data_IF_209266684407
#
_entry.id   IF_209266684407
#
_cell.length_a   1.000
_cell.length_b   1.000
_cell.length_c   1.000
_cell.angle_alpha   90.00
_cell.angle_beta   90.00
_cell.angle_gamma   90.00
#
_symmetry.space_group_name_H-M   'P 1'
#
loop_
_entity.id
_entity.type
_entity.pdbx_description
1 polymer ?
#
# COMPACT_ATOMS: atom_id res chain seq x y z
N UNK A 1 -5.48 3.61 -8.09
CA UNK A 1 -6.55 2.57 -7.13
C UNK A 1 -6.88 3.58 -6.07
N UNK A 2 -7.79 3.50 -5.22
CA UNK A 2 -7.87 4.17 -3.90
C UNK A 2 -7.72 2.89 -2.98
N UNK A 3 -6.98 3.40 -2.06
CA UNK A 3 -6.48 2.23 -0.74
C UNK A 3 -6.67 3.15 0.52
N UNK A 4 -7.27 2.25 2.03
CA UNK A 4 -7.69 2.28 2.89
C UNK A 4 -6.93 2.34 3.84
N UNK A 5 -6.50 3.11 5.00
CA UNK A 5 -6.09 2.71 5.98
C UNK A 5 -6.65 2.51 7.50
N UNK A 6 -6.57 1.72 7.39
CA UNK A 6 -7.34 1.69 9.25
C UNK A 6 -6.43 1.53 10.33
N UNK A 7 -6.83 1.71 11.47
CA UNK A 7 -6.75 1.55 12.80
C UNK A 7 -6.93 0.03 13.52
N UNK A 8 -6.44 -0.68 14.12
CA UNK A 8 -6.51 -2.18 13.98
C UNK A 8 -5.83 -2.32 15.41
N UNK A 9 -6.88 -3.15 16.26
CA UNK A 9 -6.17 -3.86 17.36
C UNK A 9 -5.25 -5.36 17.13
N UNK A 10 -3.94 -5.19 18.09
CA UNK A 10 -3.17 -6.44 17.50
C UNK A 10 -4.45 -8.39 17.76
N UNK A 11 -5.05 -7.88 18.37
CA UNK A 11 -6.07 -9.35 18.49
C UNK A 11 -6.93 -9.46 17.24
N UNK A 12 -7.40 -8.15 17.23
CA UNK A 12 -8.43 -8.25 15.79
C UNK A 12 -7.80 -8.73 14.37
N UNK A 13 -6.89 -8.03 14.26
CA UNK A 13 -5.33 -8.51 13.36
C UNK A 13 -5.14 -10.00 12.93
N UNK A 14 -4.74 -10.55 14.47
CA UNK A 14 -4.10 -11.82 14.33
C UNK A 14 -5.33 -12.71 14.40
N UNK A 15 -6.72 -12.68 14.29
CA UNK A 15 -8.10 -13.03 14.13
C UNK A 15 -8.45 -12.89 12.37
N UNK A 16 -8.01 -12.08 11.89
CA UNK A 16 -8.29 -11.38 9.96
C UNK A 16 -7.32 -12.72 9.94
N UNK A 17 -5.62 -12.36 10.02
CA UNK A 17 -4.77 -13.13 9.68
C UNK A 17 -5.08 -14.66 9.90
N UNK A 18 -5.63 -15.33 10.57
CA UNK A 18 -6.19 -16.88 10.80
C UNK A 18 -7.51 -16.92 9.86
N UNK A 19 -7.84 -16.09 9.49
CA UNK A 19 -9.31 -16.34 9.05
C UNK A 19 -10.74 -16.67 9.34
N UNK A 20 -10.46 -16.32 11.14
CA UNK A 20 -11.40 -16.51 11.83
C UNK A 20 -12.51 -15.30 12.04
N UNK A 21 -12.07 -14.41 11.91
CA UNK A 21 -12.65 -13.42 11.51
C UNK A 21 -12.94 -12.64 10.23
N UNK A 22 -14.09 -12.81 10.00
CA UNK A 22 -14.69 -12.55 8.39
C UNK A 22 -14.80 -10.88 7.93
N UNK A 23 -14.81 -10.03 9.04
CA UNK A 23 -15.89 -9.14 8.90
C UNK A 23 -15.08 -8.24 9.87
N UNK A 24 -14.68 -7.23 9.00
CA UNK A 24 -14.11 -5.46 10.15
C UNK A 24 -15.03 -4.79 10.21
N UNK A 25 -15.77 -4.76 11.71
CA UNK A 25 -16.72 -3.95 12.10
C UNK A 25 -16.00 -2.33 12.57
N UNK A 26 -17.18 -1.25 11.59
CA UNK A 26 -17.03 0.45 11.54
C UNK A 26 -17.99 1.02 12.02
N UNK A 27 -18.01 2.05 12.56
CA UNK A 27 -19.16 2.75 11.78
C UNK A 27 -19.30 3.57 11.07
N UNK A 28 -18.66 3.80 9.78
CA UNK A 28 -18.76 4.88 8.92
C UNK A 28 -17.99 3.65 7.76
N UNK A 29 -18.07 3.82 6.54
CA UNK A 29 -17.52 3.30 5.16
C UNK A 29 -16.96 4.23 4.56
N UNK A 30 -16.57 3.75 3.61
CA UNK A 30 -15.50 4.84 2.61
C UNK A 30 -16.82 5.23 1.56
N UNK A 31 -17.06 6.59 1.33
CA UNK A 31 -17.08 7.15 -0.09
C UNK A 31 -16.87 7.20 -1.28
N UNK A 32 -17.39 6.23 -2.57
CA UNK A 32 -16.91 6.80 -3.50
C UNK A 32 -15.44 5.93 -4.01
N UNK A 33 -15.57 4.41 -3.16
CA UNK A 33 -14.56 3.77 -3.59
C UNK A 33 -15.43 2.49 -4.69
N UNK A 34 -14.04 2.16 -5.45
CA UNK A 34 -14.48 0.84 -5.92
C UNK A 34 -14.14 -0.21 -5.55
N UNK A 35 -15.04 -1.12 -5.35
CA UNK A 35 -15.05 -2.48 -4.87
C UNK A 35 -14.38 -3.72 -5.60
N UNK A 36 -13.21 -4.10 -5.18
CA UNK A 36 -12.96 -4.71 -4.61
C UNK A 36 -11.61 -3.74 -4.19
N UNK A 37 -11.52 -3.49 -2.95
CA UNK A 37 -10.28 -2.17 -2.43
C UNK A 37 -9.32 -2.42 -1.49
N UNK A 38 -8.01 -1.79 -1.21
CA UNK A 38 -6.93 -2.67 -0.54
C UNK A 38 -7.20 -1.83 0.81
N UNK A 39 -7.53 -2.67 1.83
CA UNK A 39 -7.47 -1.94 3.44
C UNK A 39 -6.01 -2.26 3.82
N UNK A 40 -5.01 -1.54 4.24
CA UNK A 40 -3.67 -1.07 5.02
C UNK A 40 -3.95 -1.64 6.27
N UNK A 41 -3.31 -2.12 7.09
CA UNK A 41 -4.03 -2.29 8.85
C UNK A 41 -2.43 -1.72 9.32
N UNK A 42 -3.22 -0.63 10.05
CA UNK A 42 -1.95 -0.08 11.37
C UNK A 42 -2.26 -0.76 12.58
N UNK A 43 -1.56 -1.39 12.83
CA UNK A 43 -1.37 -1.97 14.26
C UNK A 43 -1.39 -0.85 15.79
N UNK A 44 -1.75 -0.39 16.04
CA UNK A 44 -1.76 0.91 17.46
C UNK A 44 -0.45 0.19 18.65
N UNK A 45 0.25 1.03 18.26
CA UNK A 45 1.79 1.24 19.01
C UNK A 45 3.04 0.68 18.38
N UNK A 46 2.97 -0.37 17.16
CA UNK A 46 3.59 -1.12 16.68
C UNK A 46 4.19 -0.23 15.27
N UNK A 47 3.20 -0.11 13.92
CA UNK A 47 3.28 0.38 12.81
C UNK A 47 2.06 -0.56 11.45
N UNK A 48 2.15 0.01 10.46
CA UNK A 48 1.78 -0.92 9.31
C UNK A 48 1.91 -2.20 9.45
N UNK A 49 1.40 -3.17 9.45
CA UNK A 49 1.66 -4.45 9.90
C UNK A 49 1.43 -5.31 8.43
N UNK A 50 0.52 -5.33 7.87
CA UNK A 50 0.00 -5.94 6.31
C UNK A 50 -1.42 -5.15 6.04
N UNK A 51 -1.99 -6.28 4.88
CA UNK A 51 -3.72 -5.82 4.55
C UNK A 51 -4.24 -6.70 4.42
N UNK A 52 -5.82 -6.74 3.77
CA UNK A 52 -6.76 -7.55 3.29
C UNK A 52 -7.34 -6.89 2.35
N UNK A 53 -7.76 -7.69 1.66
CA UNK A 53 -8.80 -6.91 0.16
C UNK A 53 -9.76 -6.52 0.99
N UNK A 54 -11.32 -5.27 1.03
CA UNK A 54 -12.54 -5.15 1.13
C UNK A 54 -13.08 -5.62 -0.02
N UNK A 55 -14.35 -6.83 -0.13
CA UNK A 55 -14.87 -7.29 -1.25
C UNK A 55 -16.24 -6.38 -1.58
N UNK A 56 -16.64 -6.20 -0.66
CA UNK A 56 -18.24 -5.37 -0.29
C UNK A 56 -18.16 -4.68 1.43
N UNK A 57 -19.43 -4.12 1.51
CA UNK A 57 -19.75 -3.54 2.23
C UNK A 57 -21.36 -3.61 2.46
N UNK A 58 -21.70 -3.76 4.06
CA UNK A 58 -23.31 -4.36 4.27
C UNK A 58 -23.33 -3.55 5.40
N UNK A 59 -24.41 -2.55 5.73
CA UNK A 59 -24.65 -1.51 6.64
C UNK A 59 -26.64 -2.10 7.25
N UNK A 60 -26.07 -2.66 8.57
CA UNK A 60 -27.48 -3.05 9.24
C UNK A 60 -27.14 -2.79 10.96
N UNK A 61 -28.20 -2.38 11.60
CA UNK A 61 -28.15 -2.42 12.95
C UNK A 61 -28.76 -3.71 13.76
N UNK A 62 -28.79 -4.62 12.82
CA UNK A 62 -28.89 -5.95 13.27
C UNK A 62 -27.93 -6.78 13.81
N UNK A 63 -27.62 -6.59 14.77
CA UNK A 63 -26.08 -7.35 15.37
C UNK A 63 -25.62 -8.46 14.94
N UNK A 64 -27.13 -9.52 15.37
CA UNK A 64 -26.88 -11.24 15.13
C UNK A 64 -26.24 -11.20 14.30
N UNK A 65 -26.69 -10.61 12.56
CA UNK A 65 -26.10 -10.51 11.41
C UNK A 65 -24.48 -10.75 11.64
N UNK A 66 -24.22 -10.01 12.20
CA UNK A 66 -22.55 -9.51 12.52
C UNK A 66 -21.68 -10.49 13.56
N UNK A 67 -22.29 -10.84 14.50
CA UNK A 67 -21.82 -11.84 15.47
C UNK A 67 -20.80 -13.24 15.17
N UNK A 68 -22.07 -13.52 14.08
CA UNK A 68 -21.01 -15.36 13.56
C UNK A 68 -19.75 -15.15 12.76
N UNK A 69 -19.84 -13.91 12.14
CA UNK A 69 -18.73 -13.54 11.02
C UNK A 69 -17.53 -12.43 11.91
N UNK A 70 -17.47 -11.65 12.66
CA UNK A 70 -16.89 -10.84 13.37
C UNK A 70 -16.11 -10.87 14.41
N UNK A 71 -16.28 -12.42 15.07
CA UNK A 71 -15.81 -12.71 16.56
C UNK A 71 -16.08 -11.69 17.50
N UNK A 72 -17.50 -10.84 17.72
CA UNK A 72 -18.08 -10.49 18.23
C UNK A 72 -19.12 -10.57 19.12
N UNK A 73 -19.55 -10.69 20.40
CA UNK A 73 -20.87 -10.79 20.68
C UNK A 73 -21.84 -9.69 20.46
N UNK A 74 -23.29 -9.69 20.18
CA UNK A 74 -24.05 -8.82 20.12
C UNK A 74 -23.90 -7.88 21.24
N UNK A 75 -23.57 -7.98 22.32
CA UNK A 75 -23.21 -6.82 23.22
C UNK A 75 -21.93 -6.16 23.46
N UNK A 76 -20.81 -7.04 22.53
CA UNK A 76 -19.80 -6.17 22.22
C UNK A 76 -19.79 -4.66 21.05
N UNK A 77 -21.14 -5.57 20.30
CA UNK A 77 -21.46 -4.71 19.25
C UNK A 77 -22.02 -3.83 19.26
N UNK A 78 -23.04 -3.27 20.03
CA UNK A 78 -23.83 -2.88 20.81
C UNK A 78 -22.75 -1.87 21.85
N UNK A 79 -22.37 -2.30 22.57
CA UNK A 79 -21.11 -1.25 23.08
C UNK A 79 -20.73 -0.22 22.25
N UNK A 80 -20.59 -1.32 21.44
CA UNK A 80 -19.21 -0.51 20.24
C UNK A 80 -19.95 0.66 19.40
N UNK A 81 -21.59 0.04 18.95
CA UNK A 81 -22.27 1.31 18.40
C UNK A 81 -22.62 2.51 19.38
N UNK A 82 -22.13 2.92 20.42
CA UNK A 82 -22.24 3.70 22.13
C UNK A 82 -23.76 3.73 21.75
N UNK A 83 -24.40 2.35 21.56
CA UNK A 83 -26.06 2.52 21.85
C UNK A 83 -26.20 2.83 24.06
N UNK A 84 -26.00 4.45 23.76
CA UNK A 84 -26.68 4.70 24.95
C UNK A 84 -28.41 5.23 24.96
N UNK A 85 -29.41 5.38 26.09
CA UNK A 85 -30.63 5.13 26.28
C UNK A 85 -31.25 5.83 25.06
N UNK A 86 -30.72 7.03 24.42
CA UNK A 86 -31.23 8.13 23.53
C UNK A 86 -31.45 7.52 22.18
N UNK A 87 -30.13 6.65 21.42
CA UNK A 87 -29.88 6.22 20.12
C UNK A 87 -29.92 4.49 20.02
N UNK A 88 -31.37 4.00 19.83
CA UNK A 88 -31.56 2.62 19.85
C UNK A 88 -31.33 1.60 18.37
N UNK A 89 -30.78 2.52 17.74
CA UNK A 89 -30.74 2.19 16.19
C UNK A 89 -29.55 2.46 15.39
N UNK A 90 -28.68 2.77 16.22
CA UNK A 90 -27.29 2.75 15.55
C UNK A 90 -26.98 1.88 14.60
N UNK A 91 -26.60 1.99 13.10
CA UNK A 91 -26.37 1.33 11.97
C UNK A 91 -24.62 0.78 12.00
N UNK A 92 -24.20 -0.36 12.39
CA UNK A 92 -22.75 -0.69 11.82
C UNK A 92 -22.60 -1.30 10.68
N UNK A 93 -21.28 -0.84 10.12
CA UNK A 93 -20.78 -1.44 8.94
C UNK A 93 -19.82 -2.71 8.89
N UNK A 94 -20.18 -3.69 8.04
CA UNK A 94 -19.25 -5.09 8.35
C UNK A 94 -18.64 -4.91 7.22
N UNK A 95 -17.53 -4.55 6.87
CA UNK A 95 -16.20 -4.42 5.55
C UNK A 95 -16.28 -6.21 5.29
N UNK A 96 -16.50 -6.76 4.04
CA UNK A 96 -16.21 -7.88 4.58
C UNK A 96 -15.15 -8.27 3.66
N UNK A 97 -14.40 -9.08 4.60
CA UNK A 97 -12.83 -9.17 3.83
C UNK A 97 -12.88 -10.83 2.59
N UNK A 98 -12.42 -10.37 1.62
CA UNK A 98 -11.88 -11.77 0.74
C UNK A 98 -11.43 -12.27 1.02
N UNK A 99 -11.96 -13.99 0.99
CA UNK A 99 -11.62 -15.05 1.83
C UNK A 99 -9.89 -15.10 0.93
N UNK A 100 -8.79 -15.67 1.92
CA UNK A 100 -7.22 -15.25 0.92
C UNK A 100 -6.63 -14.29 0.89
N UNK A 101 -7.17 -13.09 0.91
CA UNK A 101 -6.47 -11.87 0.27
C UNK A 101 -6.15 -11.19 2.05
N UNK A 102 -5.97 -11.92 2.96
CA UNK A 102 -5.11 -11.32 3.94
C UNK A 102 -3.54 -11.14 4.00
N UNK A 103 -2.65 -10.33 3.87
CA UNK A 103 -1.03 -10.66 3.65
C UNK A 103 -0.52 -10.10 4.71
N UNK A 104 -0.16 -10.45 5.47
CA UNK A 104 1.18 -10.17 6.43
C UNK A 104 2.30 -9.51 5.87
N UNK A 105 2.71 -8.67 6.48
CA UNK A 105 4.33 -7.50 5.65
C UNK A 105 5.26 -8.82 6.19
N UNK A 106 6.33 -8.90 5.80
CA UNK A 106 7.57 -9.18 6.39
C UNK A 106 8.63 -8.49 7.54
N UNK A 107 8.13 -6.89 7.20
CA UNK A 107 8.51 -5.96 8.09
C UNK A 107 7.10 -4.99 8.70
N UNK A 108 7.67 -4.35 10.06
CA UNK A 108 6.57 -3.01 10.18
C UNK A 108 6.80 -1.73 9.35
N UNK A 109 6.00 -1.35 8.58
CA UNK A 109 6.60 -0.20 8.18
C UNK A 109 6.04 1.41 9.23
N UNK A 110 6.50 2.17 9.21
CA UNK A 110 5.80 3.52 9.98
C UNK A 110 4.62 4.28 8.78
N UNK A 111 4.16 4.42 10.10
CA UNK A 111 2.70 5.43 9.20
C UNK A 111 3.30 6.84 8.19
N UNK A 112 4.12 7.11 8.69
CA UNK A 112 4.83 8.25 7.55
C UNK A 112 5.58 8.03 6.27
N UNK A 113 5.76 6.24 6.23
CA UNK A 113 5.50 5.75 4.59
C UNK A 113 4.10 5.87 3.57
N UNK A 114 3.25 6.09 4.18
CA UNK A 114 1.87 6.36 3.79
C UNK A 114 1.58 8.26 3.31
N UNK A 115 2.94 9.22 3.81
CA UNK A 115 2.76 10.23 4.24
C UNK A 115 2.04 11.36 5.24
N UNK A 116 1.59 10.01 6.30
CA UNK A 116 1.04 10.52 7.27
C UNK A 116 1.73 11.01 8.39
N UNK A 117 1.49 11.38 9.52
CA UNK A 117 2.48 11.95 10.67
C UNK A 117 1.80 10.96 12.33
N UNK A 118 0.49 10.50 11.69
CA UNK A 118 0.06 9.71 12.96
C UNK A 118 -1.23 8.71 12.34
N UNK A 119 -1.27 7.86 13.04
CA UNK A 119 -2.83 6.70 12.68
C UNK A 119 -4.14 7.03 12.54
N UNK A 120 -4.89 6.84 11.39
CA UNK A 120 -5.70 7.44 11.50
C UNK A 120 -6.91 6.75 13.05
N UNK A 121 -8.01 7.83 13.44
CA UNK A 121 -8.78 7.62 14.49
C UNK A 121 -9.78 6.51 13.77
N UNK A 122 -10.16 6.20 12.94
CA UNK A 122 -10.93 4.76 11.84
C UNK A 122 -10.20 4.82 10.98
N UNK A 123 -10.39 5.32 9.80
CA UNK A 123 -9.43 5.24 8.58
C UNK A 123 -9.35 6.41 7.75
N UNK A 124 -9.22 6.77 7.05
CA UNK A 124 -8.36 7.18 5.56
C UNK A 124 -8.27 6.63 4.59
N UNK A 125 -8.18 7.24 3.90
CA UNK A 125 -7.87 7.21 2.05
C UNK A 125 -6.14 7.50 1.82
N UNK A 126 -5.49 6.55 1.59
CA UNK A 126 -3.82 6.60 1.31
C UNK A 126 -3.90 6.39 0.04
N UNK A 127 -3.00 6.62 -0.91
CA UNK A 127 -2.35 6.60 -2.61
C UNK A 127 -1.98 4.87 -1.91
N UNK A 128 -1.91 4.63 -2.99
CA UNK A 128 -1.80 2.87 -3.47
C UNK A 128 -0.44 2.30 -2.13
N UNK A 129 -0.54 1.56 -1.39
CA UNK A 129 0.58 1.08 -0.54
C UNK A 129 1.61 0.03 -1.20
N UNK A 130 2.64 0.42 -1.28
CA UNK A 130 3.50 -0.78 -2.22
C UNK A 130 4.85 -0.94 -1.43
N UNK A 131 4.81 -0.42 -0.53
CA UNK A 131 6.32 -0.70 0.41
C UNK A 131 6.74 -1.78 0.79
N UNK A 132 5.61 -3.15 0.78
CA UNK A 132 5.74 -4.27 1.52
C UNK A 132 6.21 -5.32 0.10
N UNK A 133 6.06 -4.41 -1.59
CA UNK A 133 6.56 -5.71 -2.20
C UNK A 133 8.10 -6.01 -2.11
N UNK A 134 8.01 -7.29 -2.68
CA UNK A 134 9.44 -7.85 -3.02
C UNK A 134 9.31 -9.07 -4.55
N UNK A 135 10.64 -8.98 -4.87
CA UNK A 135 10.85 -9.48 -5.97
C UNK A 135 11.56 -10.81 -6.37
N UNK A 136 11.73 -12.08 -6.73
CA UNK A 136 12.38 -13.42 -6.76
C UNK A 136 12.99 -13.17 -8.44
N UNK A 137 14.20 -13.24 -7.83
CA UNK A 137 15.54 -13.76 -8.73
C UNK A 137 16.00 -14.57 -8.61
N UNK A 138 16.86 -15.69 -9.75
CA UNK A 138 17.44 -16.86 -10.01
C UNK A 138 19.05 -16.56 -10.02
N UNK A 139 19.36 -15.46 -11.00
CA UNK A 139 20.97 -14.72 -11.12
C UNK A 139 20.86 -13.64 -10.61
N UNK A 140 20.51 -12.79 -9.51
CA UNK A 140 20.29 -11.42 -8.69
C UNK A 140 20.35 -10.49 -9.99
N UNK A 141 20.25 -10.89 -11.08
CA UNK A 141 20.63 -9.75 -12.38
C UNK A 141 18.99 -9.27 -13.05
N UNK A 142 18.16 -10.33 -13.09
CA UNK A 142 16.88 -10.63 -13.66
C UNK A 142 15.53 -10.80 -12.65
N UNK A 143 15.13 -9.62 -12.42
CA UNK A 143 13.68 -9.73 -11.29
C UNK A 143 12.65 -9.79 -12.29
N UNK A 144 11.64 -10.79 -11.79
CA UNK A 144 10.58 -10.80 -12.58
C UNK A 144 9.20 -9.79 -11.95
N UNK A 145 8.27 -10.80 -11.51
CA UNK A 145 6.71 -10.11 -10.71
C UNK A 145 7.50 -9.74 -9.30
N UNK A 146 6.26 -8.70 -8.95
CA UNK A 146 6.26 -8.40 -7.56
C UNK A 146 5.15 -9.54 -7.15
N UNK A 147 5.78 -9.48 -5.48
CA UNK A 147 4.68 -10.21 -4.57
C UNK A 147 4.65 -9.47 -3.61
N UNK A 148 3.61 -9.67 -2.31
CA UNK A 148 3.09 -8.55 -1.32
C UNK A 148 3.92 -9.23 0.03
N UNK A 149 4.94 -10.16 -0.29
CA UNK A 149 5.76 -10.70 0.59
C UNK A 149 6.86 -11.80 0.20
N UNK A 150 7.87 -12.25 1.11
CA UNK A 150 8.79 -13.21 0.89
C UNK A 150 8.08 -14.47 0.74
N UNK A 151 6.98 -14.45 1.78
CA UNK A 151 6.29 -16.36 1.34
C UNK A 151 5.51 -16.20 0.02
N UNK A 152 4.91 -15.36 -0.27
CA UNK A 152 4.38 -15.64 -1.70
C UNK A 152 5.36 -15.57 -2.80
N UNK A 153 6.50 -15.00 -2.77
CA UNK A 153 7.72 -15.11 -3.79
C UNK A 153 8.45 -16.14 -3.78
N UNK A 154 8.74 -16.85 -2.55
CA UNK A 154 9.31 -17.98 -2.10
C UNK A 154 8.68 -19.05 -2.57
N UNK A 155 7.16 -19.43 -2.14
CA UNK A 155 6.33 -20.35 -2.88
C UNK A 155 6.44 -20.15 -4.81
N UNK A 156 6.24 -19.48 -5.54
CA UNK A 156 5.97 -19.04 -6.61
C UNK A 156 7.40 -19.82 -7.50
N UNK A 157 8.54 -19.24 -6.75
CA UNK A 157 10.12 -19.52 -6.96
C UNK A 157 10.37 -21.32 -7.00
N UNK A 158 9.27 -21.34 -5.69
CA UNK A 158 9.94 -22.51 -5.59
C UNK A 158 8.81 -23.88 -6.95
N UNK A 159 7.89 -23.32 -6.67
CA UNK A 159 6.99 -24.02 -8.07
C UNK A 159 7.67 -23.76 -9.49
N UNK A 160 8.35 -23.01 -9.78
CA UNK A 160 9.48 -22.83 -11.13
C UNK A 160 10.72 -23.41 -10.98
N UNK A 161 11.42 -23.84 -9.80
CA UNK A 161 12.15 -24.59 -9.90
C UNK A 161 12.32 -26.12 -9.67
N UNK A 162 10.80 -26.64 -9.42
CA UNK A 162 10.23 -27.70 -9.25
C UNK A 162 9.97 -27.86 -10.77
N UNK A 163 9.43 -27.01 -11.65
CA UNK A 163 9.10 -27.39 -13.36
C UNK A 163 10.84 -27.19 -13.94
N UNK A 164 11.70 -26.82 -13.35
CA UNK A 164 13.13 -26.77 -14.12
C UNK A 164 13.77 -28.41 -13.48
N UNK A 165 13.14 -28.63 -12.65
CA UNK A 165 14.13 -30.44 -12.50
C UNK A 165 12.90 -31.24 -13.09
N UNK A 166 11.80 -31.12 -13.50
CA UNK A 166 11.24 -32.24 -14.32
C UNK A 166 11.37 -31.98 -15.51
N UNK A 167 11.90 -30.57 -16.62
CA UNK A 167 11.87 -31.02 -18.04
C UNK A 167 13.10 -30.07 -18.51
N UNK A 168 14.36 -29.88 -17.63
CA UNK A 168 15.64 -28.99 -17.78
C UNK A 168 16.31 -29.07 -16.27
N UNK A 169 16.80 -30.38 -16.16
CA UNK A 169 17.79 -30.61 -15.15
C UNK A 169 19.27 -30.24 -15.39
N UNK A 170 19.59 -29.79 -16.54
CA UNK A 170 20.81 -28.78 -15.78
C UNK A 170 20.72 -27.97 -15.65
N UNK A 171 20.04 -26.91 -15.63
CA UNK A 171 19.78 -25.42 -15.49
C UNK A 171 18.95 -25.51 -14.16
N UNK A 172 18.96 -26.47 -13.11
CA UNK A 172 18.02 -26.07 -12.09
C UNK A 172 18.73 -24.96 -11.35
N UNK A 173 17.85 -24.17 -10.74
CA UNK A 173 18.23 -22.72 -9.75
C UNK A 173 18.86 -23.06 -8.34
N UNK A 174 20.00 -22.88 -7.71
CA UNK A 174 20.58 -23.24 -6.83
C UNK A 174 19.98 -22.73 -5.59
N UNK A 175 20.15 -20.55 -6.20
CA UNK A 175 20.03 -19.92 -5.18
C UNK A 175 18.67 -19.12 -5.55
N UNK A 176 17.88 -18.42 -4.80
CA UNK A 176 16.86 -17.69 -5.11
C UNK A 176 17.38 -16.25 -4.49
N UNK A 177 17.26 -15.63 -5.15
CA UNK A 177 17.14 -13.74 -4.27
C UNK A 177 16.39 -13.03 -4.34
N UNK A 178 15.41 -12.72 -3.17
CA UNK A 178 14.60 -12.24 -2.82
C UNK A 178 14.79 -10.41 -2.31
N UNK A 179 14.18 -9.78 -3.49
CA UNK A 179 14.64 -8.29 -3.31
C UNK A 179 13.65 -7.61 -3.19
N UNK A 180 13.61 -6.97 -2.07
CA UNK A 180 13.01 -5.86 -1.67
C UNK A 180 12.68 -4.71 -2.58
N UNK A 181 11.49 -4.37 -3.07
CA UNK A 181 11.19 -2.91 -4.39
C UNK A 181 10.92 -1.77 -3.83
N UNK A 182 11.61 -0.88 -4.36
CA UNK A 182 11.25 0.61 -4.44
C UNK A 182 10.75 0.83 -5.67
N UNK A 183 9.24 0.83 -5.67
CA UNK A 183 8.17 1.11 -7.08
C UNK A 183 8.43 3.05 -7.37
N UNK A 184 9.34 2.93 -8.40
CA UNK A 184 9.06 4.09 -8.90
C UNK A 184 8.15 5.25 -8.95
N UNK A 185 8.32 6.32 -8.37
CA UNK A 185 7.17 7.35 -7.89
C UNK A 185 8.09 8.46 -8.25
N UNK A 186 7.40 9.05 -9.64
CA UNK A 186 7.26 10.12 -9.98
C UNK A 186 7.67 11.35 -9.49
N UNK A 187 8.19 12.58 -9.60
CA UNK A 187 8.22 13.95 -8.81
C UNK A 187 8.34 15.04 -9.39
N UNK A 188 7.75 15.83 -8.98
CA UNK A 188 8.21 17.53 -9.24
C UNK A 188 9.16 18.61 -8.43
N UNK A 189 9.72 17.58 -7.76
CA UNK A 189 11.03 18.31 -6.88
C UNK A 189 11.80 19.47 -7.56
N UNK A 190 12.10 18.94 -9.04
CA UNK A 190 13.19 19.99 -9.04
C UNK A 190 13.04 20.40 -10.75
N UNK A 191 10.90 21.07 -10.78
CA UNK A 191 10.53 21.37 -12.08
C UNK A 191 10.39 22.88 -11.99
N UNK A 192 10.34 23.78 -11.11
CA UNK A 192 10.17 24.46 -10.54
C UNK A 192 10.71 25.49 -11.64
N UNK A 193 12.06 25.43 -12.10
CA UNK A 193 12.42 26.27 -13.34
C UNK A 193 12.22 26.11 -14.80
N UNK A 194 11.56 24.62 -14.98
CA UNK A 194 11.00 24.33 -15.67
C UNK A 194 9.94 25.44 -16.26
N UNK A 195 9.12 25.17 -15.08
CA UNK A 195 7.98 26.04 -15.14
C UNK A 195 7.87 27.56 -15.10
N UNK A 196 8.87 27.84 -14.42
CA UNK A 196 8.91 29.57 -14.49
C UNK A 196 9.17 29.45 -15.80
N UNK A 197 10.32 29.11 -16.27
CA UNK A 197 11.04 29.17 -17.79
C UNK A 197 9.80 29.07 -18.79
N UNK A 198 8.66 28.34 -18.70
CA UNK A 198 7.68 28.18 -20.04
C UNK A 198 6.53 29.80 -19.59
N UNK A 199 6.63 30.15 -18.52
CA UNK A 199 5.52 30.79 -18.44
C UNK A 199 6.76 32.40 -18.85
N UNK A 200 8.00 32.48 -18.47
CA UNK A 200 8.17 33.55 -19.77
C UNK A 200 8.51 33.36 -21.13
N UNK A 201 8.92 32.21 -21.59
CA UNK A 201 8.66 31.98 -23.34
C UNK A 201 7.49 32.41 -24.04
N UNK A 202 6.24 31.92 -22.75
CA UNK A 202 5.28 32.42 -23.01
C UNK A 202 4.63 33.84 -23.26
N UNK A 203 5.17 34.89 -22.22
CA UNK A 203 5.25 35.88 -22.31
C UNK A 203 6.01 36.29 -23.45
N UNK A 204 7.18 36.09 -23.90
CA UNK A 204 7.95 36.61 -25.05
C UNK A 204 7.07 36.10 -26.63
N UNK A 205 6.55 35.24 -26.51
CA UNK A 205 6.05 34.42 -27.50
C UNK A 205 4.63 34.92 -27.97
N UNK A 206 4.40 35.66 -26.74
CA UNK A 206 2.63 36.64 -26.85
C UNK A 206 3.07 37.99 -27.60
N UNK A 207 4.37 38.58 -27.37
CA UNK A 207 5.04 39.59 -27.58
C UNK A 207 4.89 40.66 -26.32
N UNK A 208 5.07 40.36 -25.52
CA UNK A 208 4.86 40.97 -23.83
C UNK A 208 6.83 41.20 -23.96
N UNK A 209 7.73 40.59 -24.62
CA UNK A 209 9.31 40.78 -24.63
C UNK A 209 9.96 41.99 -24.23
N UNK A 210 9.07 42.94 -24.41
CA UNK A 210 9.44 44.53 -24.78
C UNK A 210 9.10 45.19 -23.11
N UNK A 211 8.48 44.37 -22.29
CA UNK A 211 8.02 44.65 -20.69
C UNK A 211 8.31 43.47 -19.90
N UNK A 212 9.19 42.62 -19.84
CA UNK A 212 8.86 41.44 -19.06
C UNK A 212 10.43 40.99 -18.38
N UNK A 213 11.16 42.77 -18.97
CA UNK A 213 12.56 42.04 -18.81
C UNK A 213 13.16 41.71 -17.25
N UNK A 214 12.10 42.07 -16.27
CA UNK A 214 11.91 41.48 -14.91
C UNK A 214 11.07 40.45 -14.24
N UNK A 215 10.19 40.09 -14.96
CA UNK A 215 8.79 39.02 -15.12
C UNK A 215 9.65 37.28 -14.71
N UNK A 216 8.99 37.42 -13.36
CA UNK A 216 9.55 36.53 -12.47
C UNK A 216 11.11 35.68 -12.06
N UNK A 217 12.32 37.33 -12.48
CA UNK A 217 13.46 36.74 -11.91
C UNK A 217 14.20 36.75 -10.66
N UNK A 218 13.06 37.20 -10.06
CA UNK A 218 13.17 37.38 -8.58
C UNK A 218 12.77 36.19 -7.26
N UNK A 219 12.11 35.46 -8.53
CA UNK A 219 11.67 34.06 -7.57
C UNK A 219 12.67 33.14 -6.82
N UNK A 220 12.43 33.81 -4.96
CA UNK A 220 12.89 33.15 -4.15
C UNK A 220 13.23 31.13 -4.58
N UNK A 221 14.50 30.72 -3.82
CA UNK A 221 14.59 29.36 -3.62
C UNK A 221 13.75 28.99 -3.05
N UNK A 222 13.32 29.63 -1.61
CA UNK A 222 11.89 29.03 -1.01
C UNK A 222 10.34 28.93 -1.28
N UNK A 223 10.24 30.20 -2.59
CA UNK A 223 9.35 30.37 -3.41
C UNK A 223 9.39 29.35 -4.54
N UNK A 224 10.14 29.18 -5.10
CA UNK A 224 10.17 27.91 -5.85
C UNK A 224 10.08 25.98 -5.18
N UNK A 225 10.85 26.18 -3.96
CA UNK A 225 10.35 25.34 -3.31
C UNK A 225 8.88 24.83 -3.31
N UNK A 226 8.46 25.74 -2.61
CA UNK A 226 6.91 26.08 -2.38
C UNK A 226 6.01 25.93 -3.77
N UNK A 227 6.21 26.32 -5.03
CA UNK A 227 5.90 26.03 -6.31
C UNK A 227 6.00 24.55 -6.90
N UNK A 228 7.28 23.96 -6.62
CA UNK A 228 7.54 22.34 -6.72
C UNK A 228 6.91 21.84 -5.37
N UNK A 229 6.60 21.76 -4.53
CA UNK A 229 5.66 21.40 -3.58
C UNK A 229 4.32 21.25 -3.56
N UNK A 230 3.81 22.44 -4.74
CA UNK A 230 2.02 22.33 -5.07
C UNK A 230 1.89 21.22 -6.57
N UNK A 231 2.98 21.60 -7.49
CA UNK A 231 2.90 21.03 -8.12
C UNK A 231 2.56 19.56 -8.41
N UNK A 232 3.96 19.01 -7.29
CA UNK A 232 4.12 17.24 -7.29
C UNK A 232 2.70 16.94 -6.44
N UNK A 233 1.96 17.65 -5.44
CA UNK A 233 1.13 17.50 -4.75
C UNK A 233 -0.34 17.00 -6.02
N UNK A 234 -0.61 18.19 -6.97
CA UNK A 234 -1.48 18.13 -8.25
C UNK A 234 -0.97 17.06 -9.00
N UNK A 235 0.43 16.62 -9.15
CA UNK A 235 0.28 15.90 -10.40
C UNK A 235 0.64 14.30 -9.77
N UNK A 236 0.62 14.41 -8.35
CA UNK A 236 0.44 12.48 -7.59
C UNK A 236 -1.25 12.78 -7.68
N UNK A 237 -1.58 13.18 -7.78
CA UNK A 237 -3.14 13.49 -7.51
C UNK A 237 -4.08 13.23 -8.66
N UNK A 238 -3.43 13.61 -9.97
CA UNK A 238 -3.97 13.29 -11.36
C UNK A 238 -3.44 11.87 -11.89
N UNK A 239 -1.47 11.43 -11.09
CA UNK A 239 -1.24 9.80 -11.67
C UNK A 239 -2.67 9.01 -10.64
N UNK A 240 -2.79 9.28 -9.60
CA UNK A 240 -3.78 8.42 -8.82
C UNK A 240 -4.99 8.44 -9.05
N UNK A 241 -5.72 9.45 -9.44
CA UNK A 241 -6.88 9.27 -10.56
C UNK A 241 -7.38 8.80 -11.75
N UNK A 242 -5.80 8.49 -12.48
CA UNK A 242 -6.18 8.04 -14.00
C UNK A 242 -5.54 6.66 -13.97
N UNK A 243 -5.16 5.99 -12.65
CA UNK A 243 -4.50 4.94 -13.21
C UNK A 243 -2.88 4.95 -13.28
N UNK A 244 -2.34 6.02 -13.92
CA UNK A 244 -1.17 5.75 -14.06
C UNK A 244 0.31 5.44 -13.20
N UNK A 245 0.17 4.88 -12.24
CA UNK A 245 1.16 5.05 -11.48
C UNK A 245 2.13 3.92 -12.12
N UNK A 246 3.71 4.31 -11.80
CA UNK A 246 4.55 2.74 -12.60
C UNK A 246 4.42 1.25 -11.92
N UNK A 247 4.60 0.75 -13.05
CA UNK A 247 4.45 -0.64 -13.00
C UNK A 247 6.24 -1.39 -12.61
N UNK A 248 6.49 -0.15 -12.56
CA UNK A 248 8.45 -0.65 -12.70
C UNK A 248 8.72 -0.42 -11.67
N UNK A 249 10.18 -1.28 -10.60
CA UNK A 249 11.16 -0.39 -9.55
C UNK A 249 12.26 -1.13 -10.04
N UNK A 250 13.01 -0.68 -8.75
CA UNK A 250 14.16 -0.98 -8.24
C UNK A 250 14.49 -1.93 -7.59
N UNK A 251 15.61 -2.89 -7.27
CA UNK A 251 15.93 -3.62 -6.28
C UNK A 251 17.03 -3.06 -5.09
N UNK A 252 16.19 -2.99 -4.01
CA UNK A 252 17.58 -2.26 -3.27
C UNK A 252 18.41 -2.93 -2.14
N UNK A 253 17.72 -4.19 -1.82
CA UNK A 253 18.78 -4.74 -1.15
C UNK A 253 18.32 -6.08 -1.19
N UNK A 254 18.63 -7.67 -1.08
CA UNK A 254 18.03 -8.52 -1.21
C UNK A 254 18.43 -9.76 -0.23
N UNK A 255 17.87 -10.39 0.24
CA UNK A 255 18.37 -12.03 1.29
C UNK A 255 17.92 -12.80 0.31
N UNK A 256 19.07 -13.95 0.37
CA UNK A 256 19.67 -14.94 -0.47
C UNK A 256 19.26 -16.17 0.81
N UNK A 257 18.88 -17.11 -0.54
CA UNK A 257 17.46 -18.64 -0.17
C UNK A 257 18.20 -19.65 -1.27
N UNK A 258 19.07 -20.84 -0.29
CA UNK A 258 19.76 -21.98 -0.97
C UNK A 258 18.58 -22.55 -1.36
N UNK A 259 18.83 -23.55 -2.46
CA UNK A 259 18.17 -24.63 -2.83
C UNK A 259 18.55 -25.76 -2.67
N UNK A 260 17.81 -26.38 -1.40
CA UNK A 260 18.66 -28.16 -0.65
C UNK A 260 17.38 -28.97 -0.78
N UNK A 261 17.58 -30.24 -1.02
CA UNK A 261 16.29 -31.00 -0.88
C UNK A 261 15.14 -30.74 -1.26
N UNK A 262 14.41 -29.81 -2.03
CA UNK A 262 13.47 -29.84 -2.49
C UNK A 262 12.85 -28.27 -1.56
N UNK A 263 13.63 -27.96 -0.90
CA UNK A 263 13.48 -26.54 -0.26
C UNK A 263 14.14 -25.56 -0.51
N UNK A 264 13.40 -24.35 -0.28
CA UNK A 264 14.30 -23.18 -0.10
C UNK A 264 15.02 -22.54 1.68
N UNK A 265 15.60 -22.46 1.79
CA UNK A 265 16.76 -22.62 3.19
C UNK A 265 17.41 -21.14 3.27
N UNK A 266 16.72 -19.80 3.96
CA UNK A 266 17.52 -18.76 3.89
C UNK A 266 18.86 -19.10 3.94
N UNK A 267 19.84 -18.10 3.83
CA UNK A 267 21.30 -18.24 3.77
C UNK A 267 21.48 -17.17 5.21
N UNK A 268 21.99 -17.55 6.15
CA UNK A 268 22.39 -17.27 7.51
C UNK A 268 23.54 -16.36 6.83
N UNK A 269 23.81 -15.02 6.46
CA UNK A 269 24.99 -13.96 6.61
C UNK A 269 25.21 -14.10 8.19
N UNK A 270 26.38 -14.75 8.60
CA UNK A 270 27.20 -14.26 9.60
C UNK A 270 27.68 -13.28 9.46
N UNK A 271 27.10 -12.24 10.24
CA UNK A 271 28.13 -10.52 10.43
C UNK A 271 28.89 -11.01 11.05
#
# INVERSE_FOLDING_TARGET
>A
MKTVLISIKKQWWEKILSGEKEIEIRKSAPKDIEFPFKVVCYQSGKGIVGHFVCECITKSNLYQYFESRSCLTVEELSRYANLNTTRKDQCLFAWIIKKGSTVAYDRVFDVKTVGMNRPPQSWCYISDFTGNYVSYSFDNESYGSTYNNTEEALKEALEEIQSFEKYDYDNVPKKVYIGECEMFKPNLSSSGWDVIEAAICQADDEGFGEWDEDYLSDVTKEQREELEGELDAVFQKWITRHGFEAGFYKVNCYDTYNYVNGKLEKENTEQ
#
